data_IF_780839390583
#
_entry.id   IF_780839390583
#
_cell.length_a   1.000
_cell.length_b   1.000
_cell.length_c   1.000
_cell.angle_alpha   90.00
_cell.angle_beta   90.00
_cell.angle_gamma   90.00
#
_symmetry.space_group_name_H-M   'P 1'
#
loop_
_entity.id
_entity.type
_entity.pdbx_description
1 polymer ?
#
# COMPACT_ATOMS: atom_id res chain seq x y z
N UNK A 1 9.93 30.11 0.84
CA UNK A 1 8.66 29.24 -0.02
C UNK A 1 8.60 28.14 1.43
N UNK A 2 7.92 28.41 2.86
CA UNK A 2 8.70 27.14 3.44
C UNK A 2 7.28 26.09 3.65
N UNK A 3 7.43 24.83 3.18
CA UNK A 3 6.50 24.26 3.01
C UNK A 3 6.58 23.73 4.83
N UNK A 4 7.87 23.68 5.81
CA UNK A 4 7.74 23.70 7.35
C UNK A 4 7.95 24.82 7.84
N UNK A 5 6.92 25.46 8.27
CA UNK A 5 6.62 26.90 9.02
C UNK A 5 6.80 26.74 10.18
N UNK A 6 8.03 26.74 10.61
CA UNK A 6 8.76 27.37 11.85
C UNK A 6 7.47 27.98 12.61
N UNK A 7 6.84 29.36 12.27
CA UNK A 7 5.92 30.22 12.63
C UNK A 7 5.13 29.07 13.45
N UNK A 8 4.37 28.42 13.04
CA UNK A 8 3.47 27.58 13.55
C UNK A 8 3.69 26.76 15.03
N UNK A 9 5.26 26.39 15.34
CA UNK A 9 5.82 25.56 16.27
C UNK A 9 5.29 26.11 17.60
N UNK A 10 5.73 25.49 18.74
CA UNK A 10 5.87 26.66 20.27
C UNK A 10 6.92 26.90 20.31
N UNK A 11 7.44 28.08 21.05
CA UNK A 11 8.64 28.71 21.11
C UNK A 11 9.76 27.44 21.72
N UNK A 12 9.17 26.64 22.59
CA UNK A 12 10.17 25.93 23.33
C UNK A 12 10.61 24.51 22.34
N UNK A 13 9.60 24.50 21.17
CA UNK A 13 10.46 23.61 19.96
C UNK A 13 11.25 23.96 18.71
N UNK A 14 10.94 25.63 18.85
CA UNK A 14 11.83 25.86 17.73
C UNK A 14 12.78 26.20 18.65
N UNK A 15 13.57 26.60 19.75
CA UNK A 15 14.21 26.37 20.68
C UNK A 15 15.28 25.29 20.44
N UNK A 16 14.67 24.23 20.59
CA UNK A 16 14.79 22.72 20.45
C UNK A 16 15.46 22.04 18.57
N UNK A 17 14.74 22.50 17.96
CA UNK A 17 14.86 22.72 16.60
C UNK A 17 16.18 23.70 16.04
N UNK A 18 16.24 24.92 16.88
CA UNK A 18 17.44 25.67 16.76
C UNK A 18 18.61 25.07 17.37
N UNK A 19 18.33 24.13 18.32
CA UNK A 19 19.91 23.76 19.10
C UNK A 19 20.02 22.62 18.15
N UNK A 20 19.45 21.60 18.06
CA UNK A 20 19.33 20.84 16.75
C UNK A 20 20.18 21.07 15.55
N UNK A 21 19.80 22.12 14.77
CA UNK A 21 20.21 22.23 13.94
C UNK A 21 22.03 23.22 13.83
N UNK A 22 22.34 23.94 14.89
CA UNK A 22 23.26 24.41 15.09
C UNK A 22 24.50 23.37 15.51
N UNK A 23 24.13 22.25 15.71
CA UNK A 23 24.88 20.56 16.43
C UNK A 23 25.26 20.20 14.98
N UNK A 24 24.29 19.69 14.20
CA UNK A 24 24.28 18.72 13.21
C UNK A 24 24.81 19.44 12.29
N UNK A 25 24.57 20.66 12.08
CA UNK A 25 25.58 21.50 10.72
C UNK A 25 24.22 21.99 10.03
N UNK A 26 22.76 21.30 9.92
CA UNK A 26 21.98 21.79 8.98
C UNK A 26 20.97 22.24 8.76
N UNK A 27 20.28 22.87 8.01
CA UNK A 27 19.39 24.03 8.15
C UNK A 27 18.08 23.30 9.03
N UNK A 28 17.49 24.59 10.14
CA UNK A 28 16.56 24.55 10.80
C UNK A 28 15.26 23.47 9.97
N UNK A 29 15.30 23.80 8.49
CA UNK A 29 14.13 23.20 7.18
C UNK A 29 14.19 21.80 7.33
N UNK A 30 15.47 21.38 7.27
CA UNK A 30 16.07 19.89 7.62
C UNK A 30 15.68 19.03 8.40
N UNK A 31 15.57 19.88 9.95
CA UNK A 31 15.39 19.27 10.67
C UNK A 31 13.57 19.16 10.47
N UNK A 32 13.20 19.95 10.32
CA UNK A 32 11.49 19.79 10.72
C UNK A 32 11.38 18.98 9.13
N UNK A 33 11.81 18.87 8.25
CA UNK A 33 11.40 17.70 6.70
C UNK A 33 11.43 16.21 7.56
N UNK A 34 12.95 15.93 8.57
CA UNK A 34 12.73 14.81 8.85
C UNK A 34 12.26 14.10 9.84
N UNK A 35 12.24 15.37 10.93
CA UNK A 35 10.75 14.95 11.94
C UNK A 35 9.42 15.07 11.41
N UNK A 36 8.99 15.69 10.20
CA UNK A 36 8.08 15.30 9.65
C UNK A 36 7.37 14.00 8.27
N UNK A 37 8.56 13.55 8.71
CA UNK A 37 9.19 11.88 7.83
C UNK A 37 8.81 10.89 9.20
N UNK A 38 9.07 11.24 10.27
CA UNK A 38 9.20 10.27 11.36
C UNK A 38 7.67 9.52 11.41
N UNK A 39 7.37 8.45 11.48
CA UNK A 39 5.92 8.04 11.80
C UNK A 39 5.31 8.55 12.80
N UNK A 40 3.96 9.58 13.17
CA UNK A 40 3.36 9.89 13.80
C UNK A 40 3.91 9.62 15.39
N UNK A 41 4.97 10.25 15.90
CA UNK A 41 5.05 9.98 17.37
C UNK A 41 3.83 10.57 17.88
N UNK A 42 2.98 9.76 17.69
CA UNK A 42 1.78 10.04 18.42
C UNK A 42 1.67 9.73 20.14
N UNK A 43 1.22 10.62 20.95
CA UNK A 43 1.25 9.78 22.06
C UNK A 43 0.08 9.04 22.87
N UNK A 44 -0.38 8.46 21.59
CA UNK A 44 -1.30 7.24 21.37
C UNK A 44 -0.89 6.07 20.56
N UNK A 45 -0.09 6.10 20.04
CA UNK A 45 0.40 4.72 19.78
C UNK A 45 1.65 4.12 20.72
N UNK A 46 0.69 3.48 21.88
CA UNK A 46 1.53 2.09 22.16
C UNK A 46 1.65 1.15 21.67
N UNK A 47 2.93 1.53 20.88
CA UNK A 47 3.89 -0.10 20.53
C UNK A 47 5.04 0.52 19.80
N UNK A 48 5.88 -0.17 20.09
CA UNK A 48 7.22 -0.10 19.46
C UNK A 48 7.36 -0.20 18.05
N UNK A 49 7.09 0.96 17.17
CA UNK A 49 7.40 1.14 16.09
C UNK A 49 8.25 1.14 15.81
N UNK A 50 9.48 0.51 15.49
CA UNK A 50 10.72 0.81 15.07
C UNK A 50 10.58 0.36 13.54
N UNK A 51 11.44 1.59 13.45
CA UNK A 51 11.86 1.85 11.72
C UNK A 51 13.40 1.88 11.55
N UNK A 52 13.53 0.85 11.24
CA UNK A 52 14.92 0.75 10.81
C UNK A 52 15.58 1.83 10.16
N UNK A 53 16.45 2.05 10.32
CA UNK A 53 17.27 3.46 9.44
C UNK A 53 17.35 3.45 7.82
N UNK A 54 17.69 2.31 7.37
CA UNK A 54 17.21 1.76 5.88
C UNK A 54 16.15 2.52 5.51
N UNK A 55 14.64 2.02 6.34
CA UNK A 55 13.45 2.27 5.85
C UNK A 55 13.04 3.70 6.21
N UNK A 56 13.66 4.38 7.22
CA UNK A 56 13.75 5.72 7.18
C UNK A 56 14.16 6.56 6.38
N UNK A 57 14.93 6.08 5.89
CA UNK A 57 15.64 6.45 4.67
C UNK A 57 15.07 6.46 3.14
N UNK A 58 14.46 5.99 3.15
CA UNK A 58 13.70 5.41 1.79
C UNK A 58 12.40 6.17 1.97
N UNK A 59 12.13 6.26 3.25
CA UNK A 59 10.54 7.27 3.77
C UNK A 59 10.99 8.55 3.00
N UNK A 60 12.31 9.05 3.95
CA UNK A 60 12.44 10.86 3.59
C UNK A 60 12.69 10.85 1.78
N UNK A 61 13.20 10.02 1.59
CA UNK A 61 13.38 10.31 -0.20
C UNK A 61 12.32 10.12 -1.15
N UNK A 62 10.98 8.93 -0.62
CA UNK A 62 9.83 9.45 -1.00
C UNK A 62 9.00 10.46 -0.81
N UNK A 63 9.09 11.31 0.52
CA UNK A 63 8.13 12.23 0.94
C UNK A 63 9.04 13.19 0.15
N UNK A 64 10.79 13.18 0.52
CA UNK A 64 11.15 14.80 -0.86
C UNK A 64 10.88 14.71 -2.21
N UNK A 65 10.76 13.31 -2.74
CA UNK A 65 10.13 13.56 -3.82
C UNK A 65 8.49 13.47 -4.19
N UNK A 66 7.74 13.54 -3.42
CA UNK A 66 6.79 13.92 -3.36
C UNK A 66 6.38 15.32 -3.41
N UNK A 67 7.30 15.89 -2.18
CA UNK A 67 6.50 17.57 -2.10
C UNK A 67 7.67 18.11 -3.08
N UNK A 68 9.02 17.91 -3.43
CA UNK A 68 9.64 18.58 -4.41
C UNK A 68 9.89 18.45 -5.65
N UNK A 69 9.08 17.14 -6.40
CA UNK A 69 9.21 16.30 -7.59
C UNK A 69 11.40 16.10 -7.69
N UNK A 70 11.51 16.75 -8.87
CA UNK A 70 12.53 17.18 -9.56
C UNK A 70 13.69 17.65 -9.25
N UNK A 71 13.23 19.31 -8.05
CA UNK A 71 13.85 19.73 -7.51
C UNK A 71 14.23 19.05 -6.10
N UNK A 72 14.12 18.28 -5.65
CA UNK A 72 14.13 17.21 -4.51
C UNK A 72 16.20 17.04 -3.72
N UNK A 73 16.74 16.89 -4.91
CA UNK A 73 18.07 16.96 -4.62
C UNK A 73 18.43 18.03 -4.21
N UNK A 74 18.20 19.24 -5.24
CA UNK A 74 18.70 20.31 -4.87
C UNK A 74 18.06 21.12 -3.88
N UNK A 75 17.00 21.12 -3.34
CA UNK A 75 16.98 21.36 -1.87
C UNK A 75 17.12 20.91 -1.03
N UNK A 76 17.45 19.34 -0.39
CA UNK A 76 18.18 18.81 0.31
C UNK A 76 19.58 18.67 0.24
N UNK A 77 20.60 19.02 -0.87
CA UNK A 77 21.40 19.44 -0.94
C UNK A 77 21.78 21.42 -0.18
N UNK A 78 21.29 21.96 -0.66
CA UNK A 78 21.00 23.27 -0.60
C UNK A 78 20.52 23.44 1.59
N UNK A 79 19.78 22.43 2.24
CA UNK A 79 19.60 22.19 3.44
C UNK A 79 21.09 21.65 4.27
N UNK A 80 22.14 21.08 3.32
CA UNK A 80 23.02 20.55 3.96
C UNK A 80 22.98 18.55 3.98
N UNK A 81 21.95 18.20 3.42
CA UNK A 81 21.96 16.81 3.19
C UNK A 81 22.30 16.24 1.55
N UNK A 82 23.59 15.43 1.65
CA UNK A 82 23.95 15.08 0.37
C UNK A 82 24.42 14.08 0.42
N UNK A 83 24.24 12.98 1.68
CA UNK A 83 24.29 11.56 1.60
C UNK A 83 22.99 10.69 2.93
N UNK A 84 22.82 9.97 2.56
CA UNK A 84 21.94 9.23 3.80
C UNK A 84 22.21 9.10 4.72
N UNK A 85 23.73 9.12 5.22
CA UNK A 85 24.53 9.76 6.59
C UNK A 85 24.40 10.66 7.02
N UNK A 86 23.59 11.79 6.03
CA UNK A 86 23.33 13.00 6.95
C UNK A 86 22.06 12.83 7.60
N UNK A 87 21.32 11.96 6.97
CA UNK A 87 19.73 11.68 8.09
C UNK A 87 20.15 10.89 8.76
N UNK A 88 21.12 9.97 8.94
CA UNK A 88 21.37 9.60 10.54
C UNK A 88 22.28 10.89 11.32
N UNK A 89 22.73 11.42 11.42
CA UNK A 89 22.79 12.48 11.95
C UNK A 89 21.86 13.71 12.53
N UNK A 90 21.05 13.64 11.72
CA UNK A 90 19.87 14.84 12.20
C UNK A 90 19.22 13.66 13.11
N UNK A 91 18.52 12.49 12.92
CA UNK A 91 18.16 11.64 14.17
C UNK A 91 19.01 11.83 15.27
N UNK A 92 20.01 11.23 15.01
CA UNK A 92 20.79 11.24 16.46
C UNK A 92 20.74 12.40 17.35
N UNK A 93 21.18 13.55 16.39
CA UNK A 93 21.04 14.78 17.48
C UNK A 93 19.23 15.18 17.73
N UNK A 94 18.39 14.97 17.24
CA UNK A 94 17.07 14.41 17.49
C UNK A 94 16.75 13.72 18.91
N UNK A 95 17.50 12.97 18.58
CA UNK A 95 17.30 11.99 19.93
C UNK A 95 17.80 12.37 20.82
N UNK A 96 19.08 13.20 21.26
CA UNK A 96 19.72 14.03 21.97
C UNK A 96 18.89 14.68 22.97
N UNK A 97 17.99 15.43 21.76
CA UNK A 97 17.61 16.92 22.09
C UNK A 97 16.56 16.21 22.70
N UNK A 98 16.10 15.09 22.53
CA UNK A 98 14.87 14.77 22.99
C UNK A 98 13.53 14.82 22.42
N UNK A 99 13.99 15.04 21.21
CA UNK A 99 12.84 15.41 19.95
C UNK A 99 12.26 14.05 19.55
N UNK A 100 12.94 12.76 19.45
CA UNK A 100 12.62 11.30 19.08
C UNK A 100 13.12 10.49 20.25
N UNK A 101 11.96 9.89 20.40
CA UNK A 101 12.50 8.72 21.43
C UNK A 101 13.88 7.66 20.55
N UNK A 102 14.69 7.01 21.17
CA UNK A 102 15.75 6.14 20.76
C UNK A 102 15.22 4.90 20.96
N UNK A 103 15.51 3.81 19.71
CA UNK A 103 15.40 2.34 20.22
C UNK A 103 16.84 2.22 20.09
N UNK A 104 17.08 0.99 20.98
CA UNK A 104 18.28 0.81 21.46
C UNK A 104 19.33 0.03 20.43
N UNK A 105 18.94 -0.20 19.40
CA UNK A 105 19.20 -0.19 18.15
C UNK A 105 19.96 0.12 17.30
N UNK A 106 19.79 1.88 17.01
CA UNK A 106 19.65 2.34 15.96
C UNK A 106 21.05 3.29 16.02
N UNK A 107 22.30 2.79 14.97
CA UNK A 107 23.35 2.90 14.82
C UNK A 107 23.54 4.31 13.88
N UNK A 108 24.42 5.05 13.91
CA UNK A 108 24.42 6.05 12.43
C UNK A 108 24.92 5.37 11.95
N UNK A 109 25.52 4.08 11.83
CA UNK A 109 25.96 3.14 10.51
C UNK A 109 24.84 2.57 9.64
N UNK A 110 23.74 2.73 10.14
CA UNK A 110 22.46 1.85 10.03
C UNK A 110 22.10 3.00 8.50
N UNK A 111 22.23 4.14 8.74
CA UNK A 111 21.89 5.20 7.55
C UNK A 111 23.47 5.37 6.26
N UNK A 112 24.17 4.70 6.63
CA UNK A 112 25.64 4.39 5.94
C UNK A 112 25.38 3.68 4.35
N UNK A 113 25.33 4.30 3.44
CA UNK A 113 24.93 3.43 1.86
C UNK A 113 23.99 2.92 1.86
N UNK A 114 22.53 3.19 2.28
CA UNK A 114 21.16 2.65 2.15
C UNK A 114 20.69 3.13 0.51
N UNK A 115 21.22 3.87 -0.41
CA UNK A 115 21.16 4.48 -1.47
C UNK A 115 22.21 5.73 -2.11
N UNK A 116 22.67 5.43 -3.38
CA UNK A 116 23.34 6.23 -4.07
C UNK A 116 22.45 7.43 -4.41
N UNK A 117 22.42 8.59 -3.50
CA UNK A 117 21.67 9.77 -3.54
C UNK A 117 21.59 10.33 -4.95
N UNK A 118 22.83 10.74 -5.29
CA UNK A 118 22.49 11.23 -6.68
C UNK A 118 21.92 10.00 -7.93
N UNK A 119 22.02 9.42 -7.51
CA UNK A 119 21.55 8.25 -8.69
C UNK A 119 20.05 8.43 -8.83
N UNK A 120 19.59 8.04 -7.22
CA UNK A 120 17.76 7.57 -6.97
C UNK A 120 17.19 9.31 -6.90
N UNK A 121 17.39 10.25 -7.07
CA UNK A 121 17.02 11.56 -7.08
C UNK A 121 16.68 11.68 -8.86
N UNK A 122 18.14 11.20 -9.34
CA UNK A 122 17.96 11.90 -11.05
C UNK A 122 16.97 10.75 -11.67
N UNK A 123 17.11 9.78 -11.18
CA UNK A 123 16.29 8.40 -12.12
C UNK A 123 14.72 8.39 -11.68
N UNK A 124 14.20 9.42 -11.11
CA UNK A 124 12.60 10.00 -10.82
C UNK A 124 12.41 10.99 -12.04
N UNK A 125 12.82 10.82 -13.01
CA UNK A 125 12.02 11.65 -14.54
C UNK A 125 10.33 11.82 -14.37
N UNK A 126 9.83 10.36 -13.53
CA UNK A 126 8.18 10.49 -13.89
C UNK A 126 7.50 9.71 -12.49
N UNK A 127 7.02 10.69 -11.62
CA UNK A 127 6.49 10.16 -10.68
C UNK A 127 5.72 8.71 -11.29
N UNK A 128 5.96 7.71 -10.52
CA UNK A 128 4.71 6.13 -11.36
C UNK A 128 3.30 7.10 -10.82
N UNK A 129 2.88 7.19 -11.51
CA UNK A 129 1.43 7.70 -11.33
C UNK A 129 0.49 6.19 -10.39
N UNK A 130 0.44 6.63 -8.98
CA UNK A 130 -0.32 5.30 -8.30
C UNK A 130 -1.33 5.72 -8.61
N UNK A 131 -1.69 5.14 -9.96
CA UNK A 131 -3.40 4.61 -9.83
C UNK A 131 -3.62 3.50 -9.25
N UNK A 132 -3.99 4.01 -7.82
CA UNK A 132 -4.83 3.05 -6.73
C UNK A 132 -5.99 3.40 -7.52
N UNK A 133 -6.18 1.77 -8.14
CA UNK A 133 -7.20 1.50 -8.50
C UNK A 133 -8.08 0.79 -7.07
N UNK A 134 -8.52 2.35 -7.05
CA UNK A 134 -9.34 1.75 -5.87
C UNK A 134 -10.36 1.02 -6.45
N UNK A 135 -10.34 -0.51 -5.90
CA UNK A 135 -11.76 -1.51 -6.44
C UNK A 135 -12.80 -1.21 -5.39
N UNK A 136 -13.57 -0.08 -5.68
CA UNK A 136 -14.40 0.28 -4.57
C UNK A 136 -15.89 -0.90 -5.17
N UNK A 137 -16.54 -0.89 -3.88
CA UNK A 137 -17.46 -2.53 -3.95
C UNK A 137 -18.45 -2.03 -5.00
N UNK A 138 -18.96 -0.54 -5.56
CA UNK A 138 -19.75 -0.44 -6.20
C UNK A 138 -19.18 -0.55 -8.18
N UNK A 139 -18.34 -0.42 -8.06
CA UNK A 139 -17.12 -0.69 -9.62
C UNK A 139 -17.61 -2.28 -9.34
N UNK A 140 -17.30 -2.89 -8.52
CA UNK A 140 -17.49 -4.43 -8.55
C UNK A 140 -18.44 -4.77 -8.82
N UNK A 141 -19.59 -4.17 -8.16
CA UNK A 141 -20.99 -4.42 -8.03
C UNK A 141 -21.59 -4.20 -9.43
N UNK A 142 -21.40 -3.25 -10.13
CA UNK A 142 -21.63 -2.90 -12.28
C UNK A 142 -21.34 -3.24 -12.79
N UNK A 143 -19.69 -4.28 -12.71
CA UNK A 143 -19.18 -5.33 -13.36
C UNK A 143 -19.89 -6.50 -13.43
N UNK A 144 -20.19 -6.82 -11.71
CA UNK A 144 -21.06 -8.32 -11.89
C UNK A 144 -22.28 -8.09 -12.44
N UNK A 145 -23.23 -7.08 -12.26
CA UNK A 145 -24.02 -6.38 -12.87
C UNK A 145 -23.98 -6.89 -14.90
N UNK A 146 -22.99 -6.32 -15.10
CA UNK A 146 -22.96 -6.34 -16.89
C UNK A 146 -22.64 -8.02 -17.09
N UNK A 147 -22.01 -8.46 -16.15
CA UNK A 147 -21.38 -9.87 -16.66
C UNK A 147 -22.77 -10.99 -16.62
N UNK A 148 -23.45 -10.60 -15.16
CA UNK A 148 -25.25 -11.31 -15.30
C UNK A 148 -25.83 -11.18 -16.47
N UNK A 149 -26.20 -10.55 -17.06
CA UNK A 149 -26.86 -9.35 -18.02
C UNK A 149 -26.94 -10.55 -19.61
N UNK A 150 -25.37 -10.31 -19.39
CA UNK A 150 -24.41 -10.86 -20.46
C UNK A 150 -24.49 -12.37 -20.64
N UNK A 151 -24.62 -13.24 -19.43
CA UNK A 151 -25.12 -14.66 -19.32
C UNK A 151 -25.56 -15.39 -20.16
N UNK A 152 -25.16 -16.56 -20.80
CA UNK A 152 -26.49 -17.07 -22.30
C UNK A 152 -27.28 -17.65 -21.30
N UNK A 153 -27.37 -18.13 -19.84
CA UNK A 153 -28.30 -18.87 -19.00
C UNK A 153 -29.87 -17.89 -18.88
N UNK A 154 -29.42 -16.19 -19.60
CA UNK A 154 -30.74 -15.26 -19.29
C UNK A 154 -31.61 -15.73 -20.59
N UNK A 155 -31.17 -16.01 -21.31
CA UNK A 155 -31.97 -16.43 -22.64
C UNK A 155 -32.37 -17.64 -22.40
N UNK A 156 -32.21 -18.36 -21.77
CA UNK A 156 -32.66 -19.71 -21.63
C UNK A 156 -34.09 -19.75 -20.45
N UNK A 157 -33.80 -19.20 -19.72
CA UNK A 157 -34.56 -19.77 -18.42
C UNK A 157 -34.91 -18.39 -17.57
N UNK A 158 -34.57 -17.45 -18.19
CA UNK A 158 -35.46 -15.65 -18.04
C UNK A 158 -34.61 -15.99 -16.72
N UNK A 159 -35.10 -15.17 -15.13
CA UNK A 159 -34.35 -14.26 -13.81
C UNK A 159 -34.31 -15.88 -12.76
N UNK A 160 -34.61 -16.62 -12.79
CA UNK A 160 -34.50 -18.31 -12.27
C UNK A 160 -32.90 -18.34 -12.79
N UNK A 161 -32.39 -18.52 -13.84
CA UNK A 161 -31.49 -19.47 -14.66
C UNK A 161 -30.33 -18.00 -14.49
N UNK A 162 -30.95 -16.68 -14.99
CA UNK A 162 -29.60 -15.92 -14.30
C UNK A 162 -29.07 -15.54 -13.38
N UNK A 163 -29.90 -16.24 -12.32
CA UNK A 163 -29.05 -15.85 -11.11
C UNK A 163 -28.45 -16.87 -10.50
N UNK A 164 -28.66 -18.53 -10.93
CA UNK A 164 -27.89 -19.60 -11.06
C UNK A 164 -26.70 -19.56 -11.59
N UNK A 165 -26.59 -18.50 -12.92
CA UNK A 165 -25.27 -18.46 -13.70
C UNK A 165 -24.44 -17.56 -12.86
N UNK A 166 -24.80 -16.40 -12.13
CA UNK A 166 -24.47 -15.06 -11.78
C UNK A 166 -23.78 -15.78 -10.51
N UNK A 167 -24.31 -16.63 -9.61
CA UNK A 167 -23.69 -17.04 -8.42
C UNK A 167 -22.82 -18.10 -8.65
N UNK A 168 -22.66 -19.29 -9.75
CA UNK A 168 -21.76 -20.27 -10.10
C UNK A 168 -20.60 -19.12 -11.09
N UNK A 169 -20.54 -18.12 -11.75
CA UNK A 169 -19.75 -17.46 -11.93
C UNK A 169 -19.06 -16.74 -10.91
N UNK A 170 -19.69 -16.17 -10.05
CA UNK A 170 -18.81 -15.61 -8.74
C UNK A 170 -17.90 -16.54 -8.29
N UNK A 171 -18.37 -17.10 -7.40
CA UNK A 171 -18.12 -18.70 -7.11
C UNK A 171 -16.90 -19.09 -7.53
N UNK A 172 -16.97 -19.54 -9.13
CA UNK A 172 -15.95 -19.82 -9.75
C UNK A 172 -14.50 -18.64 -9.89
N UNK A 173 -14.74 -17.03 -10.12
CA UNK A 173 -13.70 -15.95 -9.70
C UNK A 173 -12.94 -15.61 -8.70
N UNK A 174 -14.25 -16.21 -7.31
CA UNK A 174 -13.71 -15.88 -5.90
C UNK A 174 -13.09 -17.04 -5.24
N UNK A 175 -13.29 -18.57 -6.05
CA UNK A 175 -12.06 -19.76 -5.74
C UNK A 175 -11.11 -19.94 -6.44
N UNK A 176 -11.13 -19.30 -7.61
CA UNK A 176 -9.56 -18.99 -8.54
C UNK A 176 -9.00 -17.84 -7.55
N UNK A 177 -9.14 -16.70 -7.41
CA UNK A 177 -8.54 -15.76 -6.55
C UNK A 177 -8.22 -16.67 -5.17
N UNK A 178 -8.68 -17.17 -4.40
CA UNK A 178 -8.21 -18.01 -3.64
C UNK A 178 -7.58 -18.75 -3.73
N UNK A 179 -7.67 -19.42 -4.71
CA UNK A 179 -6.23 -20.43 -5.30
C UNK A 179 -4.69 -19.25 -5.23
N UNK A 180 -5.29 -18.54 -6.25
CA UNK A 180 -3.74 -17.59 -6.22
C UNK A 180 -3.32 -17.13 -5.46
N UNK A 181 -4.28 -16.48 -4.43
CA UNK A 181 -3.71 -16.11 -3.29
C UNK A 181 -3.01 -17.30 -2.08
N UNK A 182 -3.21 -18.17 -2.42
CA UNK A 182 -2.60 -19.79 -2.05
C UNK A 182 -1.45 -20.29 -2.63
N UNK A 183 -1.25 -19.66 -3.87
CA UNK A 183 0.02 -19.76 -4.46
C UNK A 183 1.20 -19.26 -3.95
N UNK A 184 0.78 -17.62 -3.88
CA UNK A 184 1.87 -17.20 -3.68
C UNK A 184 2.47 -17.51 -2.12
N UNK A 185 4.10 -17.36 -2.51
CA UNK A 185 5.05 -17.87 -1.15
C UNK A 185 4.83 -16.56 0.07
N UNK A 186 4.48 -16.90 1.30
CA UNK A 186 4.45 -16.44 2.33
C UNK A 186 2.68 -15.45 2.89
N UNK A 187 2.19 -16.57 2.93
CA UNK A 187 0.86 -16.64 3.51
C UNK A 187 0.75 -18.11 4.23
N UNK A 188 0.61 -17.58 5.69
CA UNK A 188 0.40 -19.17 6.92
C UNK A 188 -0.75 -19.71 6.55
N UNK A 189 -1.76 -19.32 5.77
CA UNK A 189 -3.11 -19.72 5.72
C UNK A 189 -3.22 -20.79 4.20
N UNK A 190 -1.81 -20.71 3.54
CA UNK A 190 -2.11 -21.22 2.60
C UNK A 190 -2.87 -22.70 2.05
N UNK A 191 -3.06 -23.56 2.64
CA UNK A 191 -3.90 -24.89 2.75
C UNK A 191 -5.52 -24.54 2.96
N UNK A 192 -5.54 -23.81 3.87
CA UNK A 192 -7.25 -23.55 3.76
C UNK A 192 -7.50 -22.31 2.66
N UNK A 193 -6.64 -22.02 2.24
CA UNK A 193 -7.26 -20.90 1.31
C UNK A 193 -6.90 -21.74 -0.46
N UNK A 194 -6.21 -23.01 -0.56
CA UNK A 194 -6.52 -24.17 -1.82
C UNK A 194 -7.20 -24.68 -1.81
N UNK A 195 -7.98 -25.39 0.16
CA UNK A 195 -9.00 -26.33 -0.42
C UNK A 195 -10.12 -25.44 -0.27
N UNK A 196 -10.93 -24.39 -0.04
CA UNK A 196 -11.57 -23.49 0.13
C UNK A 196 -12.02 -23.02 -1.21
N UNK A 197 -10.80 -22.07 -2.00
CA UNK A 197 -11.10 -22.22 -3.11
C UNK A 197 -10.94 -23.30 -4.19
N UNK A 198 -10.71 -24.07 -4.37
CA UNK A 198 -11.33 -25.97 -5.23
C UNK A 198 -12.22 -25.90 -4.97
N UNK A 199 -12.80 -25.92 -3.63
CA UNK A 199 -14.02 -26.42 -3.39
C UNK A 199 -15.17 -25.47 -3.97
N UNK A 200 -14.92 -23.96 -3.97
CA UNK A 200 -15.74 -22.92 -4.66
C UNK A 200 -15.76 -23.22 -6.06
N UNK A 201 -14.76 -23.13 -6.81
CA UNK A 201 -14.87 -23.86 -7.98
C UNK A 201 -15.40 -24.86 -8.16
N UNK A 202 -15.52 -26.13 -7.59
CA UNK A 202 -15.80 -26.83 -8.61
C UNK A 202 -17.51 -26.54 -7.98
N UNK A 203 -18.16 -26.30 -6.86
CA UNK A 203 -19.50 -25.53 -6.83
C UNK A 203 -19.96 -25.12 -7.77
N UNK A 204 -18.95 -23.79 -8.07
CA UNK A 204 -19.17 -22.80 -9.04
C UNK A 204 -19.50 -23.86 -10.83
N UNK A 205 -18.42 -24.73 -10.64
CA UNK A 205 -19.02 -25.15 -12.35
C UNK A 205 -20.16 -26.76 -12.04
N UNK A 206 -20.09 -26.78 -11.24
CA UNK A 206 -21.43 -27.83 -10.69
C UNK A 206 -22.86 -26.96 -11.38
N UNK A 207 -23.39 -25.88 -10.42
CA UNK A 207 -23.94 -24.92 -10.72
C UNK A 207 -24.42 -24.25 -12.42
N UNK A 208 -23.24 -24.10 -12.71
CA UNK A 208 -23.00 -23.51 -14.62
C UNK A 208 -24.07 -24.62 -14.89
N UNK A 209 -23.50 -25.86 -14.92
CA UNK A 209 -23.60 -26.90 -15.71
C UNK A 209 -25.25 -27.27 -15.32
N UNK A 210 -25.74 -27.42 -14.21
CA UNK A 210 -26.90 -27.59 -13.60
C UNK A 210 -27.95 -26.78 -14.67
N UNK A 211 -27.57 -25.26 -14.53
CA UNK A 211 -28.21 -24.33 -15.08
C UNK A 211 -28.25 -24.17 -16.52
N UNK A 212 -27.53 -24.95 -17.16
CA UNK A 212 -27.11 -24.94 -18.74
C UNK A 212 -28.03 -26.16 -19.66
N UNK A 213 -28.33 -27.48 -18.68
CA UNK A 213 -29.37 -28.23 -19.26
C UNK A 213 -30.87 -28.02 -19.45
N UNK A 214 -31.54 -27.97 -20.62
CA UNK A 214 -32.63 -27.94 -20.85
C UNK A 214 -33.72 -28.98 -20.40
N UNK A 215 -34.28 -28.59 -20.09
CA UNK A 215 -35.35 -29.70 -19.27
C UNK A 215 -35.78 -30.92 -20.44
N UNK A 216 -35.13 -31.79 -19.97
CA UNK A 216 -35.46 -33.01 -20.58
C UNK A 216 -36.61 -34.21 -19.99
N UNK A 217 -37.83 -33.69 -19.42
CA UNK A 217 -38.40 -34.64 -18.93
C UNK A 217 -39.86 -34.07 -19.23
N UNK A 218 -40.32 -34.52 -20.59
CA UNK A 218 -42.09 -34.85 -20.98
C UNK A 218 -42.06 -35.61 -22.41
N UNK A 219 -41.73 -37.04 -22.28
CA UNK A 219 -42.09 -36.89 -23.45
C UNK A 219 -43.35 -38.47 -23.23
N UNK A 220 -44.50 -37.78 -23.34
CA UNK A 220 -45.67 -39.26 -22.91
C UNK A 220 -45.60 -39.64 -24.57
N UNK A 221 -45.94 -41.07 -24.20
CA UNK A 221 -46.44 -41.67 -25.63
C UNK A 221 -47.43 -41.30 -25.78
N UNK A 222 -47.52 -40.68 -26.93
CA UNK A 222 -48.97 -40.62 -27.43
C UNK A 222 -49.27 -41.65 -28.51
N UNK A 223 -50.95 -42.51 -28.43
CA UNK A 223 -51.22 -43.17 -29.16
C UNK A 223 -51.15 -44.20 -29.52
N UNK A 224 -51.54 -45.65 -28.70
CA UNK A 224 -52.14 -46.94 -29.45
C UNK A 224 -53.52 -47.20 -28.83
#
# INVERSE_FOLDING_TARGET
MGLFNLSRLDRETKARVACVAARSGHSPDAILFVLAGLPAASPYVQGDVHIDGAELSWRLHDQALSIFGDEACDKLKAWGISSTRDFGQIVSALVEEGLMLRIETDTIEDFDDVFDFDREFRSYHTPPTKNRIQFNLATLLAITTITAIAAPGFVAQGFTGAIGALYGAWLSVAGGYCLWLGVRPKSSGRVIAIFFGAVLVVIGVVILTMCCQPDQQLGMPVGG
#
